data_IF_278743145976
#
_entry.id   IF_278743145976
#
_cell.length_a   1.000
_cell.length_b   1.000
_cell.length_c   1.000
_cell.angle_alpha   90.00
_cell.angle_beta   90.00
_cell.angle_gamma   90.00
#
_symmetry.space_group_name_H-M   'P 1'
#
loop_
_entity.id
_entity.type
_entity.pdbx_description
1 polymer ?
#
# COMPACT_ATOMS: atom_id res chain seq x y z
N UNK A 1 27.02 -9.28 -30.10
CA UNK A 1 26.28 -8.80 -29.85
C UNK A 1 25.10 -9.66 -29.52
N UNK A 2 24.26 -9.70 -28.00
CA UNK A 2 23.40 -10.45 -27.85
C UNK A 2 22.45 -9.03 -27.39
N UNK A 3 21.41 -9.23 -28.80
CA UNK A 3 20.02 -9.59 -28.42
C UNK A 3 19.32 -9.26 -27.42
N UNK A 4 18.39 -8.21 -27.88
CA UNK A 4 17.51 -7.62 -27.34
C UNK A 4 16.02 -8.26 -26.65
N UNK A 5 16.50 -9.16 -25.52
CA UNK A 5 15.39 -9.51 -24.69
C UNK A 5 15.40 -9.01 -23.18
N UNK A 6 14.28 -8.52 -22.82
CA UNK A 6 13.68 -7.78 -21.71
C UNK A 6 14.17 -6.36 -21.11
N UNK A 7 13.40 -5.38 -22.15
CA UNK A 7 13.19 -4.67 -21.25
C UNK A 7 11.52 -4.57 -21.65
N UNK A 8 11.01 -4.92 -20.20
CA UNK A 8 9.86 -4.42 -20.10
C UNK A 8 9.84 -2.61 -19.65
N UNK A 9 9.34 -2.42 -20.56
CA UNK A 9 9.88 -1.02 -21.07
C UNK A 9 9.38 -0.17 -19.85
N UNK A 10 10.52 0.54 -19.51
CA UNK A 10 10.82 1.10 -18.21
C UNK A 10 9.79 2.45 -18.13
N UNK A 11 8.89 2.58 -18.72
CA UNK A 11 7.46 3.73 -18.87
C UNK A 11 6.68 2.19 -17.90
N UNK A 12 6.90 1.66 -18.14
CA UNK A 12 5.41 0.47 -17.49
C UNK A 12 5.93 0.41 -16.37
N UNK A 13 7.38 -0.02 -15.98
CA UNK A 13 7.60 0.28 -14.64
C UNK A 13 7.29 1.10 -13.86
N UNK A 14 7.88 2.63 -13.95
CA UNK A 14 7.67 3.64 -13.83
C UNK A 14 5.85 3.91 -13.56
N UNK A 15 5.44 3.60 -14.59
CA UNK A 15 3.59 3.91 -14.51
C UNK A 15 3.43 2.82 -13.09
N UNK A 16 3.25 1.36 -12.92
CA UNK A 16 3.19 0.55 -11.52
C UNK A 16 3.81 1.07 -10.18
N UNK A 17 4.81 1.73 -10.10
CA UNK A 17 5.79 2.09 -9.42
C UNK A 17 4.43 3.30 -8.54
N UNK A 18 3.87 3.76 -9.88
CA UNK A 18 3.53 5.25 -9.82
C UNK A 18 1.66 4.78 -9.14
N UNK A 19 1.34 3.89 -9.27
CA UNK A 19 0.18 3.20 -8.64
C UNK A 19 0.29 2.85 -7.35
N UNK A 20 1.81 2.62 -7.35
CA UNK A 20 1.79 2.13 -5.25
C UNK A 20 1.93 3.91 -4.88
N UNK A 21 2.79 4.57 -5.17
CA UNK A 21 3.06 5.51 -4.65
C UNK A 21 2.06 6.46 -4.52
N UNK A 22 1.22 6.68 -5.16
CA UNK A 22 0.39 7.82 -5.73
C UNK A 22 -1.48 6.95 -4.78
N UNK A 23 -1.42 5.84 -3.91
CA UNK A 23 -2.26 5.05 -4.11
C UNK A 23 -3.72 6.34 -3.24
N UNK A 24 -4.54 5.89 -3.41
CA UNK A 24 -5.48 6.21 -2.67
C UNK A 24 -7.00 5.75 -2.64
N UNK A 25 -7.75 5.80 -1.66
CA UNK A 25 -8.88 4.90 -0.95
C UNK A 25 -9.28 5.68 -1.55
N UNK A 26 -10.20 4.88 -2.74
CA UNK A 26 -11.52 5.87 -3.22
C UNK A 26 -13.32 5.87 -2.97
N UNK A 27 -13.95 6.25 -3.26
CA UNK A 27 -15.15 6.95 -2.64
C UNK A 27 -15.78 5.86 -1.62
N UNK A 28 -16.06 4.60 -2.14
CA UNK A 28 -16.95 3.77 -1.32
C UNK A 28 -16.38 2.25 -1.27
N UNK A 29 -14.97 2.85 -1.22
CA UNK A 29 -13.86 1.00 -0.68
C UNK A 29 -13.87 1.18 0.76
N UNK A 30 -13.84 0.25 1.55
CA UNK A 30 -13.76 0.08 2.94
C UNK A 30 -11.82 0.11 2.98
N UNK A 31 -11.74 -0.40 4.40
CA UNK A 31 -10.38 -0.68 4.06
C UNK A 31 -10.32 -1.70 4.02
N UNK A 32 -10.54 -2.76 4.18
CA UNK A 32 -10.45 -4.23 3.48
C UNK A 32 -10.16 -3.97 2.08
N UNK A 33 -11.36 -3.63 1.02
CA UNK A 33 -11.32 -3.17 0.16
C UNK A 33 -9.85 -2.56 -0.46
N UNK A 34 -9.37 -1.08 0.23
CA UNK A 34 -8.21 -0.60 0.04
C UNK A 34 -7.17 -1.45 0.07
N UNK A 35 -6.80 -2.49 1.32
CA UNK A 35 -5.91 -3.27 1.47
C UNK A 35 -5.37 -4.31 0.67
N UNK A 36 -6.38 -4.69 0.09
CA UNK A 36 -6.63 -5.87 -1.24
C UNK A 36 -5.89 -5.22 -2.09
N UNK A 37 -6.43 -4.06 -2.73
CA UNK A 37 -5.90 -3.35 -3.58
C UNK A 37 -4.86 -3.28 -3.93
N UNK A 38 -4.15 -2.42 -2.64
CA UNK A 38 -2.52 -2.28 -2.68
C UNK A 38 -2.03 -3.59 -2.68
N UNK A 39 -2.11 -4.52 -2.06
CA UNK A 39 -1.43 -5.46 -2.37
C UNK A 39 -0.99 -6.30 -3.22
N UNK A 40 -2.56 -6.27 -4.27
CA UNK A 40 -2.37 -6.75 -5.73
C UNK A 40 -1.52 -5.50 -6.18
N UNK A 41 -1.56 -4.30 -6.04
CA UNK A 41 -0.61 -3.84 -6.85
C UNK A 41 0.86 -3.90 -6.51
N UNK A 42 1.14 -4.27 -5.49
CA UNK A 42 2.46 -4.81 -4.80
C UNK A 42 3.06 -5.87 -5.71
N UNK A 43 2.09 -6.51 -5.68
CA UNK A 43 2.31 -8.49 -6.57
C UNK A 43 1.98 -7.93 -8.28
N UNK A 44 1.44 -7.14 -8.76
CA UNK A 44 1.59 -6.75 -10.09
C UNK A 44 3.33 -6.39 -10.59
N UNK A 45 3.84 -5.93 -9.41
CA UNK A 45 5.23 -5.12 -9.64
C UNK A 45 6.27 -5.52 -9.16
N UNK A 46 7.00 -6.69 -8.82
CA UNK A 46 7.60 -7.02 -7.62
C UNK A 46 9.12 -6.73 -7.58
N UNK A 47 9.62 -6.03 -8.60
CA UNK A 47 10.71 -5.34 -8.81
C UNK A 47 10.50 -3.67 -8.58
N UNK A 48 9.14 -3.37 -8.00
CA UNK A 48 8.84 -2.28 -7.48
C UNK A 48 10.04 -0.96 -7.02
N UNK A 49 10.91 -1.75 -6.08
CA UNK A 49 11.76 -0.89 -5.70
C UNK A 49 11.46 -0.29 -4.48
N UNK A 50 10.50 -0.13 -3.51
CA UNK A 50 9.75 0.23 -2.87
C UNK A 50 10.39 -0.68 -1.41
N UNK A 51 10.65 -0.11 -0.61
CA UNK A 51 10.94 -0.74 0.93
C UNK A 51 9.31 -0.82 1.65
N UNK A 52 9.40 -1.87 2.30
CA UNK A 52 8.33 -2.36 3.62
C UNK A 52 7.72 -0.80 3.99
N UNK A 53 8.50 -0.10 4.52
CA UNK A 53 8.41 0.82 5.46
C UNK A 53 7.51 2.08 4.63
N UNK A 54 8.28 2.29 3.41
CA UNK A 54 7.61 3.14 2.61
C UNK A 54 6.14 2.78 2.04
N UNK A 55 6.14 1.23 1.89
CA UNK A 55 4.81 0.65 1.41
C UNK A 55 3.99 1.31 2.49
N UNK A 56 3.83 0.76 3.08
CA UNK A 56 3.18 1.17 4.81
C UNK A 56 2.93 3.05 4.67
N UNK A 57 3.54 3.35 4.42
CA UNK A 57 3.55 5.09 4.81
C UNK A 57 2.73 5.46 3.20
N UNK A 58 3.19 4.90 2.28
CA UNK A 58 2.40 4.87 0.69
C UNK A 58 0.84 5.08 0.94
N UNK A 59 0.45 3.37 1.63
CA UNK A 59 -0.66 2.52 1.64
C UNK A 59 -1.64 4.43 2.94
N UNK A 60 -1.13 4.05 3.88
CA UNK A 60 -1.58 4.78 5.12
C UNK A 60 -1.91 6.38 4.73
N UNK A 61 -0.89 6.90 4.16
CA UNK A 61 -1.23 8.51 3.61
C UNK A 61 -2.27 8.20 2.19
N UNK A 62 -2.04 7.36 1.52
CA UNK A 62 -3.56 7.23 0.46
C UNK A 62 -4.90 7.04 1.10
N UNK A 63 -5.04 6.82 2.19
CA UNK A 63 -6.03 6.68 2.90
C UNK A 63 -7.25 7.75 3.49
N UNK A 64 -8.42 7.15 3.35
CA UNK A 64 -9.30 8.75 3.59
C UNK A 64 -8.79 9.06 5.16
N UNK A 65 -9.59 10.30 5.42
CA UNK A 65 -9.26 10.93 6.64
C UNK A 65 -9.77 10.03 7.75
N UNK A 66 -11.17 9.50 7.60
CA UNK A 66 -12.46 8.61 8.10
C UNK A 66 -11.43 7.27 8.68
N UNK A 67 -11.10 6.61 7.75
CA UNK A 67 -10.44 5.23 7.82
C UNK A 67 -9.31 5.56 8.25
N UNK A 68 -8.47 6.29 8.73
CA UNK A 68 -7.15 6.88 8.66
C UNK A 68 -7.34 7.26 10.74
N UNK A 69 -8.25 7.91 10.95
CA UNK A 69 -8.69 8.29 12.59
C UNK A 69 -9.02 6.72 12.70
N UNK A 70 -9.94 6.00 11.93
CA UNK A 70 -10.39 4.64 12.92
C UNK A 70 -8.96 3.47 13.34
N UNK A 71 -7.96 3.74 12.28
CA UNK A 71 -6.73 3.44 12.65
C UNK A 71 -5.93 3.55 13.88
N UNK A 72 -5.78 5.29 13.73
CA UNK A 72 -4.54 5.72 14.91
C UNK A 72 -5.60 5.26 16.11
N UNK A 73 -6.51 5.44 16.01
CA UNK A 73 -7.62 4.78 17.34
C UNK A 73 -7.04 3.33 18.23
N UNK A 74 -7.25 2.17 16.61
CA UNK A 74 -6.80 1.08 16.92
C UNK A 74 -5.48 0.97 17.39
N UNK A 75 -4.34 1.84 16.67
CA UNK A 75 -3.56 1.86 17.42
C UNK A 75 -2.68 2.64 18.93
N UNK A 76 -3.81 3.08 19.44
CA UNK A 76 -3.80 3.53 21.05
C UNK A 76 -2.79 4.86 20.09
N UNK A 77 -2.97 5.47 19.56
CA UNK A 77 -2.09 6.72 18.93
C UNK A 77 -1.67 6.85 17.24
N UNK A 78 -1.25 7.83 17.30
CA UNK A 78 -0.63 7.86 15.54
C UNK A 78 0.16 6.54 14.69
N UNK A 79 -0.48 5.92 13.67
CA UNK A 79 0.34 5.19 13.08
C UNK A 79 1.26 5.06 12.47
N UNK A 80 1.67 6.39 12.52
CA UNK A 80 3.27 6.63 12.08
C UNK A 80 4.40 6.56 13.00
N UNK A 81 3.81 6.51 14.43
CA UNK A 81 5.12 5.90 15.40
C UNK A 81 5.05 4.57 15.43
N UNK A 82 4.68 3.87 15.07
CA UNK A 82 4.19 2.09 14.72
C UNK A 82 6.02 1.89 13.49
N UNK A 83 6.33 0.94 13.93
CA UNK A 83 7.33 0.19 12.90
C UNK A 83 6.35 -0.72 11.87
N UNK A 84 7.16 -1.12 10.18
CA UNK A 84 6.55 -1.27 9.40
C UNK A 84 6.13 -2.67 9.77
N UNK A 85 6.15 -3.14 10.97
CA UNK A 85 5.42 -5.02 11.59
C UNK A 85 4.57 -4.50 11.93
N UNK A 86 4.50 -3.72 13.19
CA UNK A 86 3.30 -3.48 13.89
C UNK A 86 2.32 -2.01 12.90
N UNK A 87 2.94 -1.43 12.36
CA UNK A 87 1.93 -1.22 10.67
C UNK A 87 0.99 -1.97 10.05
N UNK A 88 1.80 -2.98 9.49
CA UNK A 88 0.98 -3.78 8.78
C UNK A 88 -0.10 -5.23 9.58
N UNK A 89 0.69 -5.15 10.77
CA UNK A 89 -0.40 -6.33 11.26
C UNK A 89 -1.56 -5.96 11.94
N UNK A 90 -1.74 -4.16 12.21
CA UNK A 90 -2.64 -3.48 12.78
C UNK A 90 -3.85 -3.64 11.72
N UNK A 91 -3.21 -3.12 10.50
CA UNK A 91 -3.94 -3.27 9.22
C UNK A 91 -4.25 -3.95 8.88
N UNK A 92 -3.66 -5.23 8.86
CA UNK A 92 -3.97 -6.83 8.33
C UNK A 92 -5.70 -6.98 9.33
N UNK A 93 -5.09 -7.03 10.91
CA UNK A 93 -5.95 -7.40 12.17
C UNK A 93 -7.08 -6.68 11.69
N UNK A 94 -7.47 -5.31 11.36
CA UNK A 94 -8.43 -4.34 11.11
C UNK A 94 -9.21 -5.00 9.85
N UNK A 95 -8.25 -5.33 8.73
CA UNK A 95 -9.24 -5.87 7.91
C UNK A 95 -10.01 -7.34 7.69
N UNK A 96 -8.96 -7.62 8.75
CA UNK A 96 -9.93 -9.13 9.02
C UNK A 96 -11.25 -9.07 10.02
N UNK A 97 -11.55 -7.71 10.65
CA UNK A 97 -12.28 -7.78 11.67
C UNK A 97 -13.91 -6.98 10.57
N UNK A 98 -13.51 -6.61 9.54
CA UNK A 98 -14.65 -6.10 8.47
C UNK A 98 -15.23 -7.36 7.37
N UNK A 99 -14.88 -8.59 7.79
CA UNK A 99 -15.16 -9.41 7.24
C UNK A 99 -16.71 -10.10 7.65
#
# INVERSE_FOLDING_TARGET
VKFLERFFPIYKLLEKRAEITNFEQGDSKSLYDAWERFKLLLLKCPDHGVDALAQMQYFTQGLRAQTRISLDASAGGSLRNKDEVEARELVETMTQNEY
#
